data_IF_083167089264
#
_entry.id   IF_083167089264
#
_cell.length_a   1.000
_cell.length_b   1.000
_cell.length_c   1.000
_cell.angle_alpha   90.00
_cell.angle_beta   90.00
_cell.angle_gamma   90.00
#
_symmetry.space_group_name_H-M   'P 1'
#
loop_
_entity.id
_entity.type
_entity.pdbx_description
1 polymer ?
#
# COMPACT_ATOMS: atom_id res chain seq x y z
N UNK A 1 13.08 -53.02 24.98
CA UNK A 1 13.19 -52.06 24.17
C UNK A 1 12.86 -50.51 24.51
N UNK A 2 13.12 -49.37 25.46
CA UNK A 2 12.22 -49.09 26.31
C UNK A 2 11.31 -47.93 25.54
N UNK A 3 9.91 -47.76 26.23
CA UNK A 3 9.04 -46.99 25.05
C UNK A 3 9.61 -45.40 25.67
N UNK A 4 10.48 -45.36 26.51
CA UNK A 4 10.72 -43.90 26.69
C UNK A 4 11.92 -43.25 25.58
N UNK A 5 12.86 -44.12 24.51
CA UNK A 5 13.35 -44.25 23.55
C UNK A 5 12.29 -43.65 22.56
N UNK A 6 11.06 -44.73 22.13
CA UNK A 6 10.08 -44.27 21.21
C UNK A 6 9.67 -42.91 21.22
N UNK A 7 9.32 -42.22 22.53
CA UNK A 7 8.65 -40.96 22.85
C UNK A 7 9.49 -39.96 22.29
N UNK A 8 10.64 -39.84 22.59
CA UNK A 8 12.01 -38.66 22.06
C UNK A 8 12.16 -38.90 20.92
N UNK A 9 12.02 -40.21 20.35
CA UNK A 9 12.36 -39.86 18.47
C UNK A 9 11.35 -39.30 18.23
N UNK A 10 10.02 -39.38 18.22
CA UNK A 10 8.55 -38.96 17.61
C UNK A 10 8.64 -37.62 17.95
N UNK A 11 9.41 -36.56 19.57
CA UNK A 11 8.90 -35.56 19.70
C UNK A 11 9.90 -34.30 18.53
N UNK A 12 11.42 -35.02 18.58
CA UNK A 12 12.28 -34.64 17.94
C UNK A 12 11.82 -34.67 16.71
N UNK A 13 11.61 -35.51 15.63
CA UNK A 13 10.73 -35.98 14.23
C UNK A 13 9.52 -34.20 13.98
N UNK A 14 8.82 -34.31 14.86
CA UNK A 14 7.82 -33.37 14.82
C UNK A 14 8.18 -31.98 15.11
N UNK A 15 9.27 -31.42 15.48
CA UNK A 15 10.09 -29.93 15.69
C UNK A 15 11.18 -29.75 14.57
N UNK A 16 11.27 -30.52 13.45
CA UNK A 16 12.26 -30.66 12.63
C UNK A 16 11.92 -30.39 10.95
N UNK A 17 10.29 -30.87 10.89
CA UNK A 17 9.58 -31.29 10.00
C UNK A 17 8.45 -29.47 10.22
N UNK A 18 8.24 -28.60 11.39
CA UNK A 18 7.61 -27.44 10.89
C UNK A 18 8.34 -27.00 9.73
N UNK A 19 7.59 -26.66 8.52
CA UNK A 19 7.86 -25.76 7.50
C UNK A 19 7.95 -24.61 8.45
N UNK A 20 8.84 -24.11 8.17
CA UNK A 20 9.16 -22.61 8.83
C UNK A 20 8.07 -21.95 7.40
N UNK A 21 7.05 -21.20 8.47
CA UNK A 21 6.28 -20.19 7.33
C UNK A 21 6.98 -19.31 6.70
N UNK A 22 7.91 -19.55 5.99
CA UNK A 22 8.57 -18.67 5.10
C UNK A 22 8.08 -17.40 4.14
N UNK A 23 7.30 -17.11 3.97
CA UNK A 23 6.65 -16.74 2.64
C UNK A 23 5.33 -16.14 2.94
N UNK A 24 4.43 -16.08 4.00
CA UNK A 24 3.01 -16.04 3.67
C UNK A 24 2.79 -14.64 5.17
N UNK A 25 3.66 -13.72 5.05
CA UNK A 25 3.01 -12.58 6.02
C UNK A 25 2.88 -11.38 4.88
N UNK A 26 3.29 -11.16 3.43
CA UNK A 26 3.63 -10.47 2.87
C UNK A 26 2.87 -10.38 1.30
N UNK A 27 1.44 -11.48 1.63
CA UNK A 27 0.78 -11.38 0.30
C UNK A 27 -0.21 -10.16 0.52
N UNK A 28 0.64 -8.97 -0.09
CA UNK A 28 -0.07 -7.87 -0.27
C UNK A 28 -1.30 -7.76 -1.50
N UNK A 29 -2.52 -7.65 -0.92
CA UNK A 29 -3.56 -8.18 -1.66
C UNK A 29 -3.76 -6.89 -2.90
N UNK A 30 -3.57 -7.17 -4.36
CA UNK A 30 -3.48 -6.69 -4.93
C UNK A 30 -4.71 -5.22 -5.01
N UNK A 31 -4.00 -3.73 -4.49
CA UNK A 31 -5.07 -3.42 -4.29
C UNK A 31 -6.05 -2.71 -5.41
N UNK A 32 -7.27 -2.66 -5.82
CA UNK A 32 -8.29 -2.34 -6.69
C UNK A 32 -8.10 -0.99 -7.20
N UNK A 33 -8.42 -0.66 -8.14
CA UNK A 33 -8.62 0.50 -9.18
C UNK A 33 -9.85 1.13 -7.95
N UNK A 34 -8.96 2.49 -7.29
CA UNK A 34 -10.22 3.32 -6.59
C UNK A 34 -9.89 4.74 -7.02
N UNK A 35 -11.17 5.39 -7.35
CA UNK A 35 -11.15 6.69 -7.93
C UNK A 35 -10.62 7.73 -7.37
N UNK A 36 -9.18 8.62 -7.69
CA UNK A 36 -8.92 9.59 -7.06
C UNK A 36 -9.24 10.68 -7.62
N UNK A 37 -10.10 11.72 -6.99
CA UNK A 37 -10.32 12.96 -7.72
C UNK A 37 -9.41 14.37 -7.29
N UNK A 38 -9.12 14.88 -8.14
CA UNK A 38 -8.07 16.03 -8.06
C UNK A 38 -8.41 17.06 -8.76
N UNK A 39 -8.88 18.32 -8.36
CA UNK A 39 -9.46 19.44 -8.59
C UNK A 39 -9.25 20.72 -8.48
N UNK A 40 -9.03 21.92 -9.14
CA UNK A 40 -9.27 23.33 -8.62
C UNK A 40 -10.41 24.22 -9.65
N UNK A 41 -10.15 24.93 -8.62
CA UNK A 41 -11.47 26.32 -9.03
C UNK A 41 -10.97 27.18 -10.24
N UNK A 42 -9.83 26.85 -10.41
CA UNK A 42 -8.68 27.25 -11.35
C UNK A 42 -9.21 27.66 -12.83
N UNK A 43 -9.71 26.73 -13.00
CA UNK A 43 -9.85 25.91 -14.36
C UNK A 43 -10.34 24.44 -14.26
N UNK A 44 -11.27 24.25 -15.50
CA UNK A 44 -11.81 22.43 -15.57
C UNK A 44 -10.64 21.78 -16.24
N UNK A 45 -10.78 20.85 -16.31
CA UNK A 45 -9.90 19.70 -16.57
C UNK A 45 -9.80 19.21 -17.95
N UNK A 46 -8.25 19.38 -18.31
CA UNK A 46 -8.15 19.97 -20.24
C UNK A 46 -8.48 21.26 -20.41
N UNK A 47 -8.45 22.25 -19.75
CA UNK A 47 -8.64 23.53 -20.32
C UNK A 47 -7.03 24.11 -19.93
N UNK A 48 -7.10 25.26 -20.52
CA UNK A 48 -6.00 25.89 -20.16
C UNK A 48 -5.34 25.98 -18.82
N UNK A 49 -4.12 26.50 -18.11
CA UNK A 49 -3.98 26.88 -16.89
C UNK A 49 -3.59 28.43 -17.07
N UNK A 50 -4.22 28.98 -16.14
CA UNK A 50 -4.23 30.78 -15.95
C UNK A 50 -2.60 31.03 -16.05
N UNK A 51 -2.22 32.19 -15.99
CA UNK A 51 -0.86 32.42 -16.33
C UNK A 51 -0.45 32.83 -14.84
N UNK A 52 -1.72 33.12 -14.06
CA UNK A 52 -1.44 33.42 -13.28
C UNK A 52 -0.22 32.39 -12.26
N UNK A 53 -0.46 31.14 -12.60
CA UNK A 53 0.00 30.22 -12.49
C UNK A 53 1.31 29.22 -13.12
N UNK A 54 1.75 30.24 -13.96
CA UNK A 54 3.01 29.83 -14.51
C UNK A 54 4.04 30.75 -14.65
N UNK A 55 4.92 30.06 -15.10
CA UNK A 55 6.05 31.05 -15.16
C UNK A 55 6.22 31.91 -16.35
N UNK A 56 4.96 32.10 -16.64
CA UNK A 56 4.72 33.51 -17.65
C UNK A 56 4.32 34.86 -17.04
N UNK A 57 3.54 34.39 -15.74
CA UNK A 57 2.96 34.85 -14.61
C UNK A 57 4.05 35.08 -13.38
N UNK A 58 3.05 35.20 -12.47
CA UNK A 58 3.84 35.23 -10.98
C UNK A 58 4.26 33.81 -10.59
N UNK A 59 4.44 32.73 -10.99
CA UNK A 59 4.24 31.26 -11.20
C UNK A 59 4.47 30.98 -9.69
N UNK A 60 2.85 31.41 -9.06
CA UNK A 60 2.39 31.26 -7.33
C UNK A 60 1.42 30.11 -7.63
N UNK A 61 1.60 28.74 -6.79
CA UNK A 61 0.91 27.56 -6.54
C UNK A 61 -0.87 27.70 -6.78
N UNK A 62 -1.39 27.28 -7.36
CA UNK A 62 -2.74 26.96 -7.58
C UNK A 62 -3.46 26.16 -6.38
N UNK A 63 -4.91 26.47 -5.87
CA UNK A 63 -5.40 26.01 -4.78
C UNK A 63 -5.63 24.23 -5.62
N UNK A 64 -5.28 23.41 -4.95
CA UNK A 64 -5.57 21.86 -5.54
C UNK A 64 -6.58 21.52 -4.01
N UNK A 65 -7.79 20.43 -4.83
CA UNK A 65 -8.86 20.18 -4.06
C UNK A 65 -8.10 18.54 -4.06
N UNK A 66 -8.35 17.80 -3.31
CA UNK A 66 -7.98 16.49 -3.39
C UNK A 66 -9.49 15.76 -2.06
N UNK A 67 -10.34 14.93 -3.29
CA UNK A 67 -11.31 14.36 -2.57
C UNK A 67 -11.09 12.93 -2.34
N UNK A 68 -11.48 11.78 -1.59
CA UNK A 68 -11.78 10.78 -1.51
C UNK A 68 -10.03 9.57 -1.28
N UNK A 69 -9.37 10.10 -0.51
CA UNK A 69 -8.29 9.66 -0.39
C UNK A 69 -8.30 7.78 -0.08
N UNK A 70 -7.27 7.38 -0.88
CA UNK A 70 -7.05 5.71 -0.94
C UNK A 70 -7.32 5.24 0.61
N UNK A 71 -7.77 4.06 0.95
CA UNK A 71 -7.23 3.28 2.65
C UNK A 71 -5.81 3.65 3.04
N UNK A 72 -5.69 3.96 4.04
CA UNK A 72 -4.27 3.85 4.90
C UNK A 72 -3.36 5.18 3.98
N UNK A 73 -3.76 6.30 3.50
CA UNK A 73 -3.07 7.44 2.66
C UNK A 73 -2.72 7.79 4.45
N UNK A 74 -1.36 8.45 4.64
CA UNK A 74 -1.00 9.25 5.32
C UNK A 74 -1.60 10.87 5.86
N UNK A 75 -1.58 11.02 7.27
CA UNK A 75 -2.13 12.82 6.71
C UNK A 75 -0.90 14.11 7.22
#
# INVERSE_FOLDING_TARGET
MSARIKVAVLIAFALRFSPWPSGELFAQEKGGTMPLQISSTAFSAGQAIPKKFTCDGPDVSLQLKWDDPPANTQA
#
